data_IF_946670815600
#
_entry.id   IF_946670815600
#
_cell.length_a   1.000
_cell.length_b   1.000
_cell.length_c   1.000
_cell.angle_alpha   90.00
_cell.angle_beta   90.00
_cell.angle_gamma   90.00
#
_symmetry.space_group_name_H-M   'P 1'
#
loop_
_entity.id
_entity.type
_entity.pdbx_description
1 polymer ?
#
# COMPACT_ATOMS: atom_id res chain seq x y z
N UNK A 1 -3.90 -21.69 27.41
CA UNK A 1 -2.68 -22.08 26.34
C UNK A 1 -3.17 -21.47 24.81
N UNK A 2 -2.11 -20.49 24.63
CA UNK A 2 -2.18 -19.51 22.87
C UNK A 2 -2.02 -20.91 22.10
N UNK A 3 -3.37 -21.38 21.09
CA UNK A 3 -3.00 -22.58 19.99
C UNK A 3 -1.88 -21.74 18.71
N UNK A 4 -1.41 -22.50 18.77
CA UNK A 4 -0.48 -22.11 17.66
C UNK A 4 -1.61 -21.76 16.53
N UNK A 5 -1.52 -20.80 15.50
CA UNK A 5 -2.11 -20.92 14.46
C UNK A 5 -1.77 -21.88 13.15
N UNK A 6 -2.65 -23.16 12.84
CA UNK A 6 -2.51 -23.49 11.25
C UNK A 6 -1.60 -22.69 10.42
N UNK A 7 -0.96 -23.83 9.67
CA UNK A 7 0.19 -23.69 8.61
C UNK A 7 -0.41 -22.72 7.37
N UNK A 8 -1.78 -22.26 7.36
CA UNK A 8 -2.65 -21.88 6.23
C UNK A 8 -2.15 -19.94 6.80
N UNK A 9 -2.98 -20.36 8.12
CA UNK A 9 -3.04 -18.49 8.77
C UNK A 9 -1.79 -18.01 8.99
N UNK A 10 -0.55 -18.69 9.02
CA UNK A 10 0.85 -18.51 9.25
C UNK A 10 1.07 -18.07 8.03
N UNK A 11 0.80 -18.74 6.52
CA UNK A 11 1.61 -18.32 5.16
C UNK A 11 1.03 -17.27 5.08
N UNK A 12 -0.56 -16.65 5.20
CA UNK A 12 -1.19 -15.36 5.08
C UNK A 12 -0.93 -14.38 6.23
N UNK A 13 -0.27 -14.50 7.87
CA UNK A 13 0.34 -14.14 7.96
C UNK A 13 1.68 -12.74 8.13
N UNK A 14 2.32 -14.14 7.56
CA UNK A 14 3.74 -13.70 6.91
C UNK A 14 3.73 -12.67 5.07
N UNK A 15 2.34 -13.55 4.76
CA UNK A 15 2.25 -12.41 2.73
C UNK A 15 1.68 -11.46 3.56
N UNK A 16 1.17 -11.29 4.45
CA UNK A 16 0.01 -9.55 4.69
C UNK A 16 1.78 -8.83 5.27
N UNK A 17 2.34 -9.54 6.47
CA UNK A 17 3.34 -8.68 6.51
C UNK A 17 4.27 -8.19 5.79
N UNK A 18 4.53 -8.84 4.54
CA UNK A 18 5.16 -8.83 4.00
C UNK A 18 4.79 -7.74 2.92
N UNK A 19 3.97 -7.49 2.40
CA UNK A 19 2.97 -6.39 1.69
C UNK A 19 3.13 -5.16 2.45
N UNK A 20 2.18 -5.81 3.21
CA UNK A 20 2.14 -4.33 4.18
C UNK A 20 3.44 -3.20 4.15
N UNK A 21 4.44 -3.98 4.49
CA UNK A 21 6.24 -3.68 4.74
C UNK A 21 6.68 -2.57 3.14
N UNK A 22 6.58 -3.47 1.60
CA UNK A 22 6.25 -3.07 0.63
C UNK A 22 5.41 -2.02 0.47
N UNK A 23 4.69 -1.69 0.77
CA UNK A 23 3.41 -0.60 0.49
C UNK A 23 3.84 0.53 1.29
N UNK A 24 4.34 0.53 2.71
CA UNK A 24 4.89 1.54 3.86
C UNK A 24 5.73 2.07 2.84
N UNK A 25 6.84 1.20 2.55
CA UNK A 25 8.19 1.90 1.57
C UNK A 25 7.43 2.91 0.45
N UNK A 26 6.91 2.15 -0.44
CA UNK A 26 6.57 2.90 -1.68
C UNK A 26 5.25 4.28 -1.03
N UNK A 27 4.70 4.37 0.07
CA UNK A 27 4.24 5.31 -0.08
C UNK A 27 4.65 6.31 0.76
N UNK A 28 6.02 6.13 0.93
CA UNK A 28 6.91 7.02 2.01
C UNK A 28 7.82 7.51 0.95
N UNK A 29 8.08 6.58 0.11
CA UNK A 29 9.15 7.10 -1.09
C UNK A 29 8.69 7.63 -2.14
N UNK A 30 7.33 8.12 -2.60
CA UNK A 30 6.49 8.96 -3.31
C UNK A 30 6.27 10.00 -2.96
N UNK A 31 6.11 10.24 -1.26
CA UNK A 31 5.81 11.29 -0.65
C UNK A 31 7.14 11.81 -0.63
N UNK A 32 8.40 11.74 -0.15
CA UNK A 32 9.76 12.20 -0.25
C UNK A 32 10.37 12.72 -2.25
N UNK A 33 9.87 11.90 -2.78
CA UNK A 33 9.91 12.08 -4.44
C UNK A 33 8.85 13.53 -4.33
N UNK A 34 7.99 13.69 -4.33
CA UNK A 34 6.71 14.58 -4.74
C UNK A 34 7.66 16.00 -3.52
N UNK A 35 7.33 16.02 -2.20
CA UNK A 35 8.38 16.54 -1.99
C UNK A 35 9.82 17.48 -1.74
N UNK A 36 10.61 16.46 -2.36
CA UNK A 36 11.97 16.81 -3.38
C UNK A 36 11.61 17.24 -4.96
N UNK A 37 10.87 16.90 -5.32
CA UNK A 37 10.51 17.86 -6.43
C UNK A 37 10.20 18.96 -6.39
N UNK A 38 8.85 19.72 -5.37
CA UNK A 38 8.25 20.84 -5.36
C UNK A 38 9.64 21.61 -4.47
N UNK A 39 10.31 21.49 -4.08
CA UNK A 39 11.21 22.12 -3.17
C UNK A 39 12.49 22.25 -4.13
N UNK A 40 12.43 21.62 -5.47
CA UNK A 40 13.40 22.42 -6.29
C UNK A 40 13.04 23.68 -7.00
N UNK A 41 13.88 24.38 -6.79
CA UNK A 41 14.07 25.78 -7.35
C UNK A 41 14.24 26.14 -8.71
N UNK A 42 14.83 24.96 -9.19
CA UNK A 42 14.43 25.15 -10.76
C UNK A 42 13.30 24.71 -11.43
N UNK A 43 12.35 24.78 -10.46
CA UNK A 43 10.72 24.23 -10.95
C UNK A 43 10.18 26.14 -11.18
N UNK A 44 10.69 26.88 -10.10
CA UNK A 44 10.22 28.18 -10.53
C UNK A 44 10.46 28.84 -11.60
N UNK A 45 11.54 28.91 -11.81
CA UNK A 45 11.97 29.90 -13.03
C UNK A 45 11.41 29.77 -14.31
N UNK A 46 11.04 28.22 -14.26
CA UNK A 46 9.95 28.17 -15.73
C UNK A 46 8.33 27.85 -16.02
N UNK A 47 7.66 28.05 -14.54
CA UNK A 47 6.31 28.28 -14.54
C UNK A 47 6.24 29.37 -13.26
N UNK A 48 5.89 30.66 -14.22
CA UNK A 48 5.70 31.64 -13.68
C UNK A 48 4.50 31.78 -12.73
N UNK A 49 3.58 31.19 -13.07
CA UNK A 49 2.34 31.29 -11.92
C UNK A 49 2.72 30.14 -10.52
N UNK A 50 3.35 29.55 -10.58
CA UNK A 50 4.54 28.64 -9.56
C UNK A 50 4.76 29.78 -8.38
N UNK A 51 5.80 31.04 -9.00
CA UNK A 51 6.91 31.49 -8.34
C UNK A 51 6.09 31.93 -7.09
N UNK A 52 4.60 32.56 -6.78
CA UNK A 52 3.86 33.08 -5.91
C UNK A 52 3.18 31.96 -5.28
N UNK A 53 3.35 30.62 -5.12
CA UNK A 53 2.12 30.23 -4.46
C UNK A 53 3.61 29.18 -3.31
N UNK A 54 3.08 29.66 -1.99
CA UNK A 54 3.70 29.20 -0.51
C UNK A 54 4.08 27.37 -0.77
N UNK A 55 5.20 27.09 -0.55
CA UNK A 55 5.82 25.62 -0.33
C UNK A 55 4.51 24.96 0.29
N UNK A 56 3.84 23.78 0.08
CA UNK A 56 3.34 23.01 1.26
C UNK A 56 4.33 22.77 2.09
N UNK A 57 3.35 22.89 3.31
CA UNK A 57 3.52 22.44 4.57
C UNK A 57 3.61 21.24 4.71
N UNK A 58 2.94 20.12 4.24
CA UNK A 58 2.65 18.59 4.06
C UNK A 58 2.20 17.90 2.81
N UNK A 59 2.28 16.57 1.96
CA UNK A 59 1.88 16.01 1.66
C UNK A 59 1.05 15.91 0.90
N UNK A 60 -0.31 16.19 2.04
CA UNK A 60 -1.58 16.62 1.54
C UNK A 60 -1.70 17.86 0.86
N UNK A 61 -1.44 18.91 1.51
CA UNK A 61 -1.81 20.44 0.46
C UNK A 61 -0.59 20.64 -1.04
N UNK A 62 0.65 19.60 -0.65
CA UNK A 62 1.44 19.41 -1.83
C UNK A 62 0.62 18.62 -2.99
N UNK A 63 -0.03 17.48 -3.02
CA UNK A 63 -1.01 17.04 -3.82
C UNK A 63 -2.24 17.96 -3.93
N UNK A 64 -2.47 19.13 -3.28
CA UNK A 64 -4.07 19.91 -3.52
C UNK A 64 -3.75 20.98 -4.50
N UNK A 65 -2.03 21.32 -4.56
CA UNK A 65 -1.68 21.98 -5.51
C UNK A 65 -1.41 21.42 -6.56
N UNK A 66 -0.88 20.24 -6.69
CA UNK A 66 -0.42 19.57 -7.97
C UNK A 66 -1.75 19.49 -8.73
N UNK A 67 -3.18 19.60 -7.87
CA UNK A 67 -3.92 19.03 -8.86
C UNK A 67 -4.92 20.60 -8.85
N UNK A 68 -4.87 21.34 -8.63
CA UNK A 68 -5.32 23.04 -8.97
C UNK A 68 -4.31 23.03 -9.76
N UNK A 69 -3.42 23.50 -10.13
CA UNK A 69 -2.31 23.24 -11.14
C UNK A 69 -2.31 22.46 -12.23
N UNK A 70 -3.27 21.93 -12.45
CA UNK A 70 -3.93 20.93 -13.28
C UNK A 70 -2.37 19.72 -13.68
N UNK A 71 -1.47 19.45 -12.57
CA UNK A 71 -0.75 18.76 -12.46
C UNK A 71 -0.93 16.98 -12.68
N UNK A 72 -2.34 16.79 -11.65
CA UNK A 72 -2.21 15.57 -11.87
C UNK A 72 -3.87 15.82 -11.86
N UNK A 73 -4.46 14.52 -11.70
CA UNK A 73 -6.00 14.37 -11.82
C UNK A 73 -6.56 14.15 -10.45
N UNK A 74 -8.09 14.88 -10.34
CA UNK A 74 -9.04 13.96 -9.32
C UNK A 74 -8.59 13.02 -8.51
N UNK A 75 -8.68 11.95 -9.43
CA UNK A 75 -8.73 10.44 -9.49
C UNK A 75 -7.62 10.32 -8.85
N UNK A 76 -6.31 10.98 -9.00
CA UNK A 76 -5.02 10.43 -8.54
C UNK A 76 -4.86 11.18 -7.14
N UNK A 77 -5.79 12.56 -7.07
CA UNK A 77 -6.00 12.75 -5.57
C UNK A 77 -6.57 12.05 -4.90
N UNK A 78 -7.50 11.59 -5.46
CA UNK A 78 -8.62 10.81 -4.67
C UNK A 78 -7.50 9.65 -4.17
N UNK A 79 -7.33 8.76 -4.76
CA UNK A 79 -6.22 7.34 -4.78
C UNK A 79 -5.47 7.68 -3.44
N UNK A 80 -4.48 8.72 -3.86
CA UNK A 80 -3.38 8.90 -3.00
C UNK A 80 -4.14 9.23 -1.66
N UNK A 81 -5.17 9.76 -1.00
CA UNK A 81 -6.21 9.95 -0.29
C UNK A 81 -6.36 8.79 0.33
N UNK A 82 -6.95 7.14 -0.24
CA UNK A 82 -6.92 6.15 0.00
C UNK A 82 -6.07 5.30 0.58
N UNK A 83 -4.88 5.35 -0.22
CA UNK A 83 -3.57 4.94 0.05
C UNK A 83 -2.97 5.06 1.33
N UNK A 84 -2.63 6.93 1.76
CA UNK A 84 -2.56 6.85 3.08
C UNK A 84 -3.28 6.66 3.91
N UNK A 85 -4.68 6.80 3.95
CA UNK A 85 -5.62 6.32 4.65
C UNK A 85 -5.03 4.93 5.35
N UNK A 86 -5.40 3.82 4.14
CA UNK A 86 -4.76 2.50 4.63
C UNK A 86 -3.33 2.36 4.73
N UNK A 87 -2.34 3.05 4.82
CA UNK A 87 -1.21 3.25 5.59
C UNK A 87 -1.19 3.64 6.75
N UNK A 88 -1.85 4.37 7.36
CA UNK A 88 -2.07 4.72 8.46
C UNK A 88 -3.13 4.03 9.10
N UNK A 89 -4.36 3.43 8.63
CA UNK A 89 -4.50 1.99 9.63
C UNK A 89 -3.93 1.02 9.35
N UNK A 90 -2.51 0.23 8.57
CA UNK A 90 -1.90 -0.39 9.01
C UNK A 90 -0.54 -0.42 9.80
N UNK A 91 -0.61 1.24 10.33
CA UNK A 91 0.66 1.64 11.29
C UNK A 91 0.16 1.64 12.53
N UNK A 92 -1.60 2.28 12.70
CA UNK A 92 -1.75 2.53 13.72
C UNK A 92 -2.70 1.43 14.48
N UNK A 93 -3.07 0.22 13.50
CA UNK A 93 -4.42 -0.88 13.87
C UNK A 93 -4.02 -1.81 13.09
N UNK A 94 -2.32 -2.29 13.07
CA UNK A 94 -1.93 -3.40 12.68
C UNK A 94 -2.41 -4.63 12.72
N UNK A 95 -2.87 -4.65 14.02
CA UNK A 95 -3.55 -5.86 14.43
C UNK A 95 -5.05 -6.30 13.76
N UNK A 96 -5.77 -5.40 12.92
CA UNK A 96 -6.68 -5.69 12.69
C UNK A 96 -6.90 -6.11 11.12
N UNK A 97 -5.26 -5.88 11.10
CA UNK A 97 -4.60 -6.61 9.19
C UNK A 97 -4.80 -8.17 9.30
N UNK A 98 -4.87 -8.70 11.10
CA UNK A 98 -4.45 -10.06 11.13
C UNK A 98 -5.89 -10.65 11.94
N UNK A 99 -7.18 -9.90 12.19
CA UNK A 99 -8.30 -10.18 13.48
C UNK A 99 -8.79 -11.41 12.47
N UNK A 100 -8.97 -11.37 11.08
CA UNK A 100 -9.86 -12.37 10.42
C UNK A 100 -9.11 -14.11 10.87
N UNK A 101 -7.89 -14.02 10.85
CA UNK A 101 -6.88 -15.45 11.24
C UNK A 101 -7.11 -15.92 12.74
N UNK A 102 -7.93 -14.72 13.63
CA UNK A 102 -8.01 -15.67 14.45
C UNK A 102 -8.99 -16.61 14.71
N UNK A 103 -9.25 -17.44 15.66
CA UNK A 103 -10.37 -18.31 16.15
C UNK A 103 -10.93 -17.59 17.69
N UNK A 104 -10.69 -16.36 17.65
CA UNK A 104 -11.49 -15.78 18.90
C UNK A 104 -13.14 -15.14 18.39
N UNK A 105 -13.99 -15.55 19.09
CA UNK A 105 -15.56 -14.87 19.55
C UNK A 105 -15.33 -13.62 19.27
N UNK A 106 -14.68 -12.04 20.40
CA UNK A 106 -14.46 -11.27 20.66
C UNK A 106 -14.05 -10.55 19.46
N UNK A 107 -12.78 -11.13 19.03
CA UNK A 107 -12.00 -10.56 17.49
C UNK A 107 -13.53 -10.49 15.94
N UNK A 108 -14.16 -12.07 16.00
CA UNK A 108 -15.16 -12.24 15.06
C UNK A 108 -16.55 -9.99 15.48
N UNK A 109 -16.82 -10.31 17.35
CA UNK A 109 -17.72 -9.10 17.29
C UNK A 109 -16.93 -7.77 16.77
N UNK A 110 -15.68 -7.66 17.13
CA UNK A 110 -14.92 -6.15 16.47
C UNK A 110 -15.01 -6.39 15.04
N UNK A 111 -14.68 -7.39 14.36
CA UNK A 111 -14.63 -7.12 13.08
C UNK A 111 -15.55 -6.74 12.99
N UNK A 112 -16.64 -7.22 12.75
CA UNK A 112 -18.22 -6.58 12.18
C UNK A 112 -18.94 -5.22 12.76
N UNK A 113 -17.88 -4.94 13.52
CA UNK A 113 -18.07 -3.36 14.54
C UNK A 113 -17.23 -2.58 12.97
N UNK A 114 -15.76 -2.78 13.11
CA UNK A 114 -15.45 -2.12 12.13
C UNK A 114 -14.80 -1.96 10.87
N UNK A 115 -15.70 -3.26 9.82
CA UNK A 115 -15.91 -3.52 8.67
C UNK A 115 -14.45 -3.58 7.97
N UNK A 116 -13.33 -3.70 9.09
CA UNK A 116 -11.78 -3.12 8.11
C UNK A 116 -11.22 -4.63 6.87
N UNK A 117 -11.73 -4.72 6.03
CA UNK A 117 -11.15 -5.23 4.94
C UNK A 117 -9.87 -5.46 4.38
N UNK A 118 -8.70 -5.89 4.00
CA UNK A 118 -7.41 -6.05 4.46
C UNK A 118 -7.09 -6.21 2.19
N UNK A 119 -6.29 -4.83 2.08
CA UNK A 119 -6.37 -4.69 1.17
C UNK A 119 -5.21 -5.39 -0.10
N UNK A 120 -5.34 -6.49 -0.96
CA UNK A 120 -4.41 -7.51 -1.38
C UNK A 120 -3.80 -6.52 -2.66
N UNK A 121 -4.67 -5.22 -2.57
CA UNK A 121 -4.33 -4.79 -4.28
C UNK A 121 -3.48 -3.73 -4.11
N UNK A 122 -2.91 -3.48 -2.77
CA UNK A 122 -2.38 -1.56 -2.21
C UNK A 122 -0.96 -1.58 -3.20
N UNK A 123 -0.16 -2.45 -2.92
CA UNK A 123 1.02 -3.15 -3.93
C UNK A 123 0.59 -2.20 -5.20
N UNK A 124 0.10 -2.84 -5.96
CA UNK A 124 -0.66 -2.49 -7.43
C UNK A 124 -0.74 -0.74 -7.77
N UNK A 125 -1.84 -0.60 -6.76
CA UNK A 125 -2.31 0.60 -6.77
C UNK A 125 -1.36 1.78 -6.82
N UNK A 126 -0.32 1.76 -5.88
CA UNK A 126 0.49 2.52 -5.57
C UNK A 126 1.73 2.68 -6.41
N UNK A 127 1.93 1.48 -7.03
CA UNK A 127 2.84 1.34 -8.05
C UNK A 127 2.23 2.33 -9.74
N UNK A 128 1.05 1.68 -10.02
CA UNK A 128 -0.17 2.71 -10.81
C UNK A 128 0.17 4.12 -10.55
N UNK A 129 -0.73 4.52 -9.20
CA UNK A 129 -0.38 5.58 -9.06
C UNK A 129 0.32 6.96 -9.01
N UNK A 130 1.86 5.94 -8.77
CA UNK A 130 3.19 6.59 -8.63
C UNK A 130 3.55 6.53 -10.23
N UNK A 131 3.77 6.02 -11.00
CA UNK A 131 3.71 5.52 -12.80
C UNK A 131 2.74 7.59 -13.29
N UNK A 132 1.62 7.10 -13.06
CA UNK A 132 0.80 8.61 -14.02
C UNK A 132 1.69 9.36 -13.08
N UNK A 133 1.25 9.95 -11.63
CA UNK A 133 1.70 11.02 -11.36
C UNK A 133 2.97 11.48 -11.83
N UNK A 134 4.53 10.87 -11.64
CA UNK A 134 5.38 10.73 -12.03
C UNK A 134 5.98 10.86 -13.92
N UNK A 135 4.99 10.18 -14.27
CA UNK A 135 4.64 10.61 -15.93
C UNK A 135 4.44 11.60 -16.33
N UNK A 136 3.10 12.34 -15.36
CA UNK A 136 2.33 14.10 -15.35
C UNK A 136 3.82 14.71 -15.25
N UNK A 137 4.08 14.90 -14.29
CA UNK A 137 5.26 15.85 -13.40
C UNK A 137 6.30 15.64 -14.28
N UNK A 138 7.11 14.48 -15.12
CA UNK A 138 8.21 14.90 -16.12
C UNK A 138 8.08 15.55 -16.77
N UNK A 139 6.91 15.94 -17.62
CA UNK A 139 6.48 16.55 -18.43
C UNK A 139 6.46 18.31 -18.70
N UNK A 140 6.45 18.17 -16.85
CA UNK A 140 6.01 19.72 -16.53
C UNK A 140 7.33 19.95 -15.54
N UNK A 141 8.05 19.50 -14.79
CA UNK A 141 9.27 19.48 -13.61
C UNK A 141 10.22 18.90 -13.85
N UNK A 142 10.72 19.38 -13.47
CA UNK A 142 12.04 18.57 -13.19
C UNK A 142 12.14 17.74 -11.61
N UNK A 143 12.11 16.20 -12.14
CA UNK A 143 11.99 15.18 -11.05
C UNK A 143 13.24 14.97 -10.41
N UNK A 144 13.09 15.00 -9.14
CA UNK A 144 14.16 14.84 -7.98
C UNK A 144 13.88 13.04 -7.38
N UNK A 145 14.24 11.98 -8.58
CA UNK A 145 14.15 10.91 -7.99
C UNK A 145 15.04 10.34 -7.09
N UNK A 146 14.61 9.70 -5.88
CA UNK A 146 15.53 9.39 -5.36
C UNK A 146 16.33 7.96 -5.57
N UNK A 147 17.21 7.44 -5.45
CA UNK A 147 18.04 6.21 -4.85
C UNK A 147 17.47 5.22 -3.83
N UNK A 148 16.73 5.42 -3.25
CA UNK A 148 16.48 4.78 -2.29
C UNK A 148 15.60 3.42 -2.93
N UNK A 149 14.68 3.72 -4.13
CA UNK A 149 14.06 2.32 -5.15
C UNK A 149 15.30 1.55 -5.05
N UNK A 150 16.46 2.30 -5.90
CA UNK A 150 17.54 1.52 -6.23
C UNK A 150 18.24 0.49 -4.86
N UNK A 151 18.40 1.37 -4.02
CA UNK A 151 18.82 0.77 -2.42
C UNK A 151 17.91 -0.53 -1.95
N UNK A 152 16.51 -0.30 -1.93
CA UNK A 152 15.37 -1.23 -1.55
C UNK A 152 15.29 -2.56 -2.69
N UNK A 153 15.89 -2.11 -3.52
CA UNK A 153 15.52 -2.93 -4.73
C UNK A 153 15.82 -4.87 -4.62
N UNK A 154 16.90 -4.78 -4.05
CA UNK A 154 17.17 -6.10 -3.58
C UNK A 154 16.37 -7.01 -2.46
N UNK A 155 15.84 -5.75 -1.20
CA UNK A 155 14.69 -6.33 0.09
C UNK A 155 13.31 -6.85 -1.14
N UNK A 156 12.95 -5.54 -2.22
CA UNK A 156 12.09 -5.95 -2.73
C UNK A 156 11.79 -7.26 -3.95
N UNK A 157 13.18 -7.57 -4.58
CA UNK A 157 13.03 -8.22 -4.89
C UNK A 157 12.84 -9.91 -4.31
N UNK A 158 13.27 -9.69 -2.95
CA UNK A 158 13.19 -11.13 -2.37
C UNK A 158 12.31 -10.94 -1.46
N UNK A 159 11.27 -9.62 -0.93
CA UNK A 159 10.09 -10.24 -0.40
C UNK A 159 8.90 -10.66 -1.17
N UNK A 160 8.92 -9.77 -2.72
CA UNK A 160 8.60 -10.35 -4.14
C UNK A 160 8.18 -12.26 -4.53
N UNK A 161 9.42 -12.47 -4.23
CA UNK A 161 10.05 -14.16 -4.43
C UNK A 161 9.59 -14.75 -3.25
N UNK A 162 9.40 -14.57 -1.77
CA UNK A 162 8.95 -15.23 -0.87
C UNK A 162 7.33 -14.81 -1.11
N UNK A 163 6.76 -13.61 -1.48
CA UNK A 163 5.22 -13.57 -1.37
C UNK A 163 4.52 -14.37 -2.70
N UNK A 164 5.43 -14.59 -3.81
CA UNK A 164 4.87 -15.88 -4.74
C UNK A 164 4.99 -17.30 -4.40
N UNK A 165 6.01 -17.66 -3.31
CA UNK A 165 5.90 -19.09 -2.57
C UNK A 165 4.59 -19.10 -1.44
N UNK A 166 4.90 -18.26 -1.00
CA UNK A 166 3.28 -17.98 0.26
C UNK A 166 2.29 -18.18 -0.52
N UNK A 167 2.03 -17.19 -1.49
CA UNK A 167 0.39 -17.19 -2.44
C UNK A 167 0.43 -18.64 -2.78
N UNK A 168 1.38 -19.18 -3.27
CA UNK A 168 1.36 -21.22 -3.54
C UNK A 168 0.71 -21.56 -2.92
N UNK A 169 1.22 -21.80 -1.48
CA UNK A 169 1.14 -22.57 -0.34
C UNK A 169 -0.60 -21.84 0.27
N UNK A 170 -0.68 -20.81 0.44
CA UNK A 170 -1.96 -20.56 0.44
C UNK A 170 -2.80 -20.89 -0.30
N UNK A 171 -2.97 -20.29 -1.63
CA UNK A 171 -3.85 -21.46 -2.87
C UNK A 171 -4.02 -22.52 -2.65
N UNK A 172 -2.84 -23.79 -1.95
CA UNK A 172 -3.19 -25.13 -2.10
C UNK A 172 -4.02 -25.32 -0.31
N UNK A 173 -3.62 -24.57 0.61
CA UNK A 173 -3.99 -24.68 1.54
C UNK A 173 -5.91 -24.16 1.81
N UNK A 174 -5.68 -22.95 0.74
CA UNK A 174 -7.57 -23.11 0.85
C UNK A 174 -7.83 -24.42 -0.25
N UNK A 175 -7.49 -24.20 -1.24
CA UNK A 175 -8.21 -26.15 -2.08
C UNK A 175 -8.19 -27.08 -1.16
N UNK A 176 -7.51 -27.67 -0.09
CA UNK A 176 -7.12 -28.73 0.51
C UNK A 176 -8.31 -28.22 2.14
N UNK A 177 -8.44 -26.98 2.50
CA UNK A 177 -9.47 -26.82 3.07
C UNK A 177 -10.66 -26.82 2.89
N UNK A 178 -11.38 -26.32 1.42
CA UNK A 178 -12.42 -26.09 0.59
C UNK A 178 -13.02 -27.95 0.15
N UNK A 179 -11.80 -28.85 -0.06
CA UNK A 179 -12.15 -30.04 -0.56
C UNK A 179 -12.60 -30.87 0.63
N UNK A 180 -12.01 -30.74 1.97
CA UNK A 180 -12.80 -31.41 2.93
C UNK A 180 -13.41 -30.65 3.52
N UNK A 181 -13.97 -29.65 3.34
CA UNK A 181 -15.89 -29.27 3.42
C UNK A 181 -16.61 -30.26 3.05
N UNK A 182 -16.37 -29.97 1.15
CA UNK A 182 -17.10 -30.27 0.41
C UNK A 182 -17.38 -31.90 0.79
N UNK A 183 -16.36 -32.76 0.94
CA UNK A 183 -16.36 -34.41 1.09
C UNK A 183 -16.35 -34.77 2.09
N UNK A 184 -16.67 -33.95 3.13
CA UNK A 184 -17.85 -34.59 4.40
C UNK A 184 -18.61 -34.38 4.09
N UNK A 185 -19.76 -34.29 3.41
CA UNK A 185 -21.15 -33.82 2.81
C UNK A 185 -21.70 -35.12 2.40
N UNK A 186 -20.51 -36.37 2.46
CA UNK A 186 -21.17 -37.34 1.40
C UNK A 186 -21.30 -38.56 2.39
N UNK A 187 -21.34 -39.03 3.92
CA UNK A 187 -21.27 -39.64 4.57
C UNK A 187 -22.10 -38.97 5.27
N UNK A 188 -23.57 -39.35 5.20
CA UNK A 188 -24.89 -39.55 5.85
C UNK A 188 -25.75 -41.04 5.34
#
# INVERSE_FOLDING_TARGET
MAKILPALERNIIKYRSMQILIFSFYIEDFKITIESTLENKLIYTHFKDYQHEKLPSHMGEAMDMLERNGLISKEDRGEYKKLVKYRNQTSHEIELMFFDLTQDDAADIYKAYKAIKYDYECIDRIKRLRSRVLSSLSKNLLLCVSMRESMFGDVEKTFTHEMKKLEARIEKGISQRTAKLTGSGYES
#
